data_IF_118101504291
#
_entry.id   IF_118101504291
#
_cell.length_a   1.000
_cell.length_b   1.000
_cell.length_c   1.000
_cell.angle_alpha   90.00
_cell.angle_beta   90.00
_cell.angle_gamma   90.00
#
_symmetry.space_group_name_H-M   'P 1'
#
loop_
_entity.id
_entity.type
_entity.pdbx_description
1 polymer ?
#
# COMPACT_ATOMS: atom_id res chain seq x y z
N UNK A 1 6.31 6.86 3.83
CA UNK A 1 5.25 7.24 2.46
C UNK A 1 3.82 6.37 2.53
N UNK A 2 2.89 7.27 2.35
CA UNK A 2 1.23 6.26 2.14
C UNK A 2 1.00 6.60 0.97
N UNK A 3 0.55 5.60 0.16
CA UNK A 3 0.04 5.39 -1.16
C UNK A 3 -1.08 5.65 -1.00
N UNK A 4 -1.50 7.29 -2.18
CA UNK A 4 -2.67 7.64 -2.35
C UNK A 4 -2.98 7.69 -4.01
N UNK A 5 -2.47 6.80 -4.54
CA UNK A 5 -2.95 6.23 -5.91
C UNK A 5 -4.82 5.56 -6.00
N UNK A 6 -4.98 4.85 -7.08
CA UNK A 6 -6.05 4.55 -7.40
C UNK A 6 -6.54 3.04 -6.25
N UNK A 7 -7.81 3.26 -5.78
CA UNK A 7 -7.90 2.22 -4.66
C UNK A 7 -8.00 2.80 -3.40
N UNK A 8 -7.26 3.65 -3.12
CA UNK A 8 -7.14 4.58 -1.63
C UNK A 8 -8.30 5.26 -1.36
N UNK A 9 -8.92 4.76 -0.50
CA UNK A 9 -9.48 5.76 0.36
C UNK A 9 -9.15 7.16 0.58
N UNK A 10 -9.69 8.26 0.18
CA UNK A 10 -9.41 9.46 0.61
C UNK A 10 -9.33 10.02 1.91
N UNK A 11 -10.06 9.35 3.07
CA UNK A 11 -10.06 9.92 4.46
C UNK A 11 -9.12 8.62 4.88
N UNK A 12 -9.00 8.00 4.25
CA UNK A 12 -7.74 6.64 4.80
C UNK A 12 -6.48 7.11 4.77
N UNK A 13 -6.28 7.55 3.72
CA UNK A 13 -4.88 8.31 3.16
C UNK A 13 -4.55 9.63 4.18
N UNK A 14 -5.89 10.03 4.33
CA UNK A 14 -5.74 11.64 5.22
C UNK A 14 -5.81 10.81 6.93
N UNK A 15 -6.33 10.12 7.29
CA UNK A 15 -5.90 9.51 8.61
C UNK A 15 -4.54 9.05 8.99
N UNK A 16 -4.14 8.07 7.98
CA UNK A 16 -2.79 7.30 8.22
C UNK A 16 -2.01 8.52 7.84
N UNK A 17 -1.61 9.53 7.08
CA UNK A 17 -0.97 10.45 7.07
C UNK A 17 -0.71 11.36 8.92
N UNK A 18 -2.01 11.95 9.00
CA UNK A 18 -2.24 12.44 10.21
C UNK A 18 -1.81 11.35 11.55
N UNK A 19 -2.09 10.48 11.47
CA UNK A 19 -1.64 9.26 12.62
C UNK A 19 -0.39 9.73 12.05
N UNK A 20 0.40 9.08 11.69
CA UNK A 20 1.71 8.51 11.20
C UNK A 20 2.63 9.94 11.74
N UNK A 21 1.85 11.25 11.70
CA UNK A 21 2.53 12.68 12.04
C UNK A 21 2.65 12.99 13.77
N UNK A 22 1.03 12.42 14.01
CA UNK A 22 1.00 12.44 15.53
C UNK A 22 1.72 11.57 16.51
N UNK A 23 2.38 10.40 15.78
CA UNK A 23 3.19 8.85 16.45
C UNK A 23 4.60 8.84 16.04
N UNK A 24 5.02 9.83 15.13
CA UNK A 24 6.51 9.78 15.19
C UNK A 24 7.14 11.41 15.29
N UNK A 25 8.23 10.82 15.31
CA UNK A 25 9.60 12.30 15.84
C UNK A 25 8.70 13.39 14.99
N UNK A 26 8.95 14.48 15.56
CA UNK A 26 8.88 15.77 14.85
C UNK A 26 10.11 16.09 13.31
N UNK A 27 11.03 14.98 13.14
CA UNK A 27 11.62 14.76 11.83
C UNK A 27 12.00 14.42 11.11
N UNK A 28 10.40 13.30 11.66
CA UNK A 28 9.99 12.20 10.00
C UNK A 28 9.07 13.00 9.35
N UNK A 29 9.41 12.47 8.32
CA UNK A 29 9.04 13.04 7.13
C UNK A 29 7.63 12.15 6.76
N UNK A 30 6.41 12.46 6.90
CA UNK A 30 5.18 11.63 6.28
C UNK A 30 4.65 12.18 4.82
N UNK A 31 4.97 11.59 3.89
CA UNK A 31 4.48 12.25 2.40
C UNK A 31 3.49 11.41 1.84
N UNK A 32 2.75 11.67 0.94
CA UNK A 32 1.63 10.81 0.41
C UNK A 32 2.25 11.23 -1.01
N UNK A 33 2.15 9.62 -1.88
CA UNK A 33 2.68 9.59 -3.39
C UNK A 33 2.14 8.83 -3.77
N UNK A 34 1.99 9.17 -5.30
CA UNK A 34 0.90 8.51 -6.39
C UNK A 34 1.57 6.95 -6.81
N UNK A 35 1.03 6.60 -7.75
CA UNK A 35 1.51 5.33 -8.25
C UNK A 35 2.46 5.37 -9.29
N UNK A 36 2.56 7.01 -10.03
CA UNK A 36 3.99 6.99 -11.24
C UNK A 36 4.96 7.16 -9.84
N UNK A 37 5.13 7.71 -8.53
CA UNK A 37 6.24 7.61 -7.80
C UNK A 37 6.14 5.97 -7.48
N UNK A 38 5.55 5.48 -7.17
CA UNK A 38 5.96 4.54 -6.37
C UNK A 38 6.80 3.35 -7.66
N UNK A 39 5.94 3.03 -9.10
CA UNK A 39 6.66 2.54 -10.28
C UNK A 39 8.25 3.23 -10.61
N UNK A 40 8.04 4.41 -10.23
CA UNK A 40 9.35 4.93 -10.28
C UNK A 40 11.01 4.28 -9.96
N UNK A 41 10.69 3.97 -8.68
CA UNK A 41 11.66 2.75 -7.55
C UNK A 41 12.40 3.99 -6.80
N UNK A 42 12.27 5.07 -7.37
CA UNK A 42 13.00 5.75 -6.68
C UNK A 42 13.04 6.13 -5.30
N UNK A 43 11.94 6.20 -4.57
CA UNK A 43 11.60 6.17 -3.40
C UNK A 43 12.07 5.09 -2.32
N UNK A 44 12.53 3.39 -2.75
CA UNK A 44 12.99 2.86 -2.21
C UNK A 44 13.84 2.95 -1.03
N UNK A 45 15.31 3.63 -0.95
CA UNK A 45 15.85 3.81 -0.23
C UNK A 45 15.92 4.78 0.59
N UNK A 46 14.74 5.31 0.60
CA UNK A 46 14.84 6.78 2.05
C UNK A 46 13.96 6.62 2.49
N UNK A 47 12.89 5.31 2.04
CA UNK A 47 11.24 5.23 2.40
C UNK A 47 11.57 4.07 3.65
N UNK A 48 11.73 5.05 5.06
CA UNK A 48 11.88 4.06 6.63
C UNK A 48 10.28 2.96 6.50
N UNK A 49 9.20 2.94 5.84
CA UNK A 49 8.18 2.76 6.17
C UNK A 49 7.19 2.85 5.02
N UNK A 50 6.31 2.19 4.50
CA UNK A 50 5.49 1.86 3.23
C UNK A 50 4.57 1.84 3.67
N UNK A 51 3.24 2.61 3.74
CA UNK A 51 2.10 3.09 4.17
C UNK A 51 0.74 2.13 2.74
N UNK A 52 0.44 0.98 3.20
CA UNK A 52 -0.92 1.36 1.82
C UNK A 52 -2.11 0.96 3.06
N UNK A 53 -2.82 2.51 2.36
CA UNK A 53 -4.04 2.36 3.27
C UNK A 53 -5.20 1.55 2.42
N UNK A 54 -6.57 1.79 3.37
CA UNK A 54 -7.56 0.99 2.90
C UNK A 54 -8.41 1.43 1.91
N UNK A 55 -9.27 0.67 1.45
CA UNK A 55 -9.72 1.28 0.37
C UNK A 55 -10.47 0.09 -0.46
N UNK A 56 -10.20 0.10 -1.79
CA UNK A 56 -10.98 -0.77 -2.86
C UNK A 56 -9.24 -1.99 -3.25
N UNK A 57 -9.11 -2.79 -3.00
CA UNK A 57 -8.18 -3.45 -3.52
C UNK A 57 -7.95 -3.85 -4.59
N UNK A 58 -9.05 -3.72 -5.96
CA UNK A 58 -9.30 -4.43 -7.01
C UNK A 58 -8.09 -3.12 -8.06
N UNK A 59 -8.30 -2.16 -7.72
CA UNK A 59 -7.79 -0.89 -8.00
C UNK A 59 -6.15 -0.70 -7.93
N UNK A 60 -6.04 -1.23 -6.40
CA UNK A 60 -4.59 -1.70 -6.33
C UNK A 60 -3.27 -3.07 -7.63
N UNK A 61 -4.45 -3.89 -7.19
CA UNK A 61 -4.18 -5.00 -8.06
C UNK A 61 -4.07 -4.76 -9.38
N UNK A 62 -5.03 -3.69 -10.38
CA UNK A 62 -4.78 -3.20 -11.81
C UNK A 62 -3.25 -2.22 -11.96
N UNK A 63 -3.49 -1.46 -10.64
CA UNK A 63 -1.98 -0.46 -11.45
C UNK A 63 -0.88 -0.84 -11.27
N UNK A 64 -0.75 -1.90 -9.83
CA UNK A 64 1.01 -2.40 -9.61
C UNK A 64 1.26 -3.60 -9.77
N UNK A 65 0.04 -4.55 -9.80
CA UNK A 65 0.43 -5.95 -10.43
C UNK A 65 1.64 -6.13 -11.46
N UNK A 66 2.74 -6.82 -10.89
CA UNK A 66 3.73 -7.05 -11.99
C UNK A 66 5.10 -5.67 -11.13
N UNK A 67 5.05 -4.97 -11.78
CA UNK A 67 5.88 -3.75 -11.45
C UNK A 67 5.83 -3.29 -10.47
N UNK A 68 4.90 -2.98 -9.87
CA UNK A 68 4.45 -2.12 -8.18
C UNK A 68 5.04 -3.13 -7.35
N UNK A 69 4.40 -4.37 -7.61
CA UNK A 69 4.61 -5.81 -6.92
C UNK A 69 6.16 -6.50 -6.87
N UNK A 70 7.03 -6.12 -7.70
CA UNK A 70 8.08 -6.12 -7.70
C UNK A 70 8.92 -5.46 -7.30
N UNK A 71 8.58 -4.05 -6.91
CA UNK A 71 9.35 -2.86 -6.54
C UNK A 71 9.02 -2.66 -4.97
N UNK A 72 7.69 -3.27 -4.52
CA UNK A 72 7.35 -3.13 -3.40
C UNK A 72 7.88 -4.55 -2.31
N UNK A 73 7.66 -5.89 -3.25
CA UNK A 73 8.63 -7.03 -2.76
C UNK A 73 10.09 -6.82 -2.72
N UNK A 74 10.85 -6.36 -2.99
CA UNK A 74 12.05 -5.75 -3.22
C UNK A 74 12.24 -5.19 -2.34
N UNK A 75 11.42 -4.14 -1.95
CA UNK A 75 11.73 -3.32 -1.09
C UNK A 75 11.43 -3.89 0.26
N UNK A 76 10.75 -4.74 0.67
CA UNK A 76 10.62 -5.91 2.13
C UNK A 76 11.77 -6.16 1.89
N UNK A 77 12.06 -7.39 0.95
CA UNK A 77 13.52 -8.45 1.07
C UNK A 77 14.60 -7.57 1.31
N UNK A 78 15.01 -6.52 1.62
CA UNK A 78 15.98 -5.75 1.66
C UNK A 78 16.09 -5.04 2.82
N UNK A 79 14.70 -5.37 3.91
CA UNK A 79 14.96 -4.73 4.83
C UNK A 79 13.22 -4.07 5.16
N UNK A 80 12.81 -3.50 4.05
CA UNK A 80 11.77 -2.24 4.41
C UNK A 80 10.72 -2.85 5.09
N UNK A 81 10.09 -1.70 6.01
CA UNK A 81 8.82 -1.98 6.59
C UNK A 81 7.44 -1.53 5.59
N UNK A 82 6.74 -2.50 5.64
CA UNK A 82 5.20 -2.64 5.02
C UNK A 82 4.33 -2.36 6.53
N UNK A 83 3.08 -1.25 6.22
CA UNK A 83 1.85 -1.34 6.70
C UNK A 83 0.62 -1.16 6.05
N UNK A 84 0.00 -2.63 5.96
CA UNK A 84 -0.92 -2.51 5.03
C UNK A 84 -2.71 -2.39 6.28
N UNK A 85 -3.22 -1.38 5.91
CA UNK A 85 -4.70 -1.45 6.24
C UNK A 85 -5.75 -1.81 5.63
N UNK A 86 -6.61 -2.28 5.86
CA UNK A 86 -7.84 -2.72 5.54
C UNK A 86 -7.51 -3.44 3.79
N UNK A 87 -7.81 -2.97 3.14
CA UNK A 87 -7.51 -3.28 1.66
C UNK A 87 -6.15 -3.48 0.90
N UNK A 88 -5.13 -2.81 1.95
CA UNK A 88 -3.77 -2.72 1.76
C UNK A 88 -3.23 -3.75 2.52
N UNK A 89 -3.80 -4.59 3.39
CA UNK A 89 -3.57 -5.56 4.25
C UNK A 89 -3.81 -6.67 3.20
N UNK A 90 -4.92 -7.03 2.44
CA UNK A 90 -5.91 -7.65 1.95
C UNK A 90 -4.42 -8.27 0.93
N UNK A 91 -3.85 -6.86 0.07
CA UNK A 91 -3.30 -6.69 -1.03
C UNK A 91 -1.64 -7.40 -0.50
N UNK A 92 -1.69 -7.18 0.24
CA UNK A 92 0.01 -7.50 0.65
C UNK A 92 0.05 -8.77 1.15
N UNK A 93 -1.06 -9.81 1.25
CA UNK A 93 -1.34 -10.64 1.31
C UNK A 93 -1.07 -12.13 0.31
N UNK A 94 -0.27 -12.89 0.24
CA UNK A 94 -0.24 -14.36 -0.82
C UNK A 94 -1.48 -14.97 -1.31
N UNK A 95 -2.68 -15.06 -0.60
CA UNK A 95 -3.89 -15.32 -0.85
C UNK A 95 -4.94 -14.52 0.07
N UNK A 96 -5.78 -14.11 -0.70
CA UNK A 96 -7.25 -13.45 -0.30
C UNK A 96 -8.60 -14.44 -0.94
N UNK A 97 -9.55 -14.89 0.36
CA UNK A 97 -10.67 -15.15 -0.04
C UNK A 97 -11.74 -14.22 0.65
N UNK A 98 -12.56 -13.92 -0.18
CA UNK A 98 -13.86 -12.85 0.32
C UNK A 98 -14.95 -13.58 -0.56
N UNK A 99 -15.98 -14.27 0.36
CA UNK A 99 -17.24 -14.26 -0.09
C UNK A 99 -17.09 -15.58 -0.90
N UNK A 100 -16.99 -16.16 -1.20
CA UNK A 100 -15.98 -17.79 -2.11
C UNK A 100 -17.80 -18.20 -2.67
N UNK A 101 -17.96 -17.88 -3.66
CA UNK A 101 -19.24 -18.73 -4.64
C UNK A 101 -19.98 -17.83 -4.19
N UNK A 102 -20.14 -16.48 -3.93
CA UNK A 102 -21.51 -15.38 -4.46
C UNK A 102 -20.62 -14.63 -5.25
N UNK A 103 -21.64 -13.59 -6.20
CA UNK A 103 -21.25 -12.74 -6.87
C UNK A 103 -20.60 -11.88 -6.59
N UNK A 104 -20.08 -11.56 -5.28
CA UNK A 104 -18.83 -10.81 -4.37
C UNK A 104 -17.78 -11.46 -4.62
N UNK A 105 -17.18 -12.97 -5.02
CA UNK A 105 -16.36 -13.67 -4.62
C UNK A 105 -14.87 -12.87 -4.72
N UNK A 106 -13.94 -12.70 -4.27
CA UNK A 106 -12.14 -12.42 -4.25
C UNK A 106 -11.56 -13.87 -3.62
N UNK A 107 -10.61 -13.91 -5.13
CA UNK A 107 -9.17 -15.06 -4.93
C UNK A 107 -8.68 -14.37 -5.31
N UNK A 108 -7.33 -13.51 -4.77
CA UNK A 108 -6.41 -13.13 -5.49
C UNK A 108 -5.22 -14.22 -4.71
N UNK A 109 -4.58 -14.08 -6.01
CA UNK A 109 -3.26 -14.85 -5.86
C UNK A 109 -2.55 -13.75 -6.15
N UNK A 110 -1.68 -13.26 -4.87
CA UNK A 110 -0.34 -12.24 -5.54
C UNK A 110 0.99 -13.42 -5.59
#
# INVERSE_FOLDING_TARGET
MVYAGDGAGSRSVLSAVESLRAALPLDAQVEAFREEDLLSGDWADDCALLVMPGGADLPFCRRLNGAGNALIRGYVERGGSYLGLCAGAYYACRRVEFEIGTRLERQTLA
#
